data_IF_779578292047
#
_entry.id   IF_779578292047
#
_cell.length_a   1.000
_cell.length_b   1.000
_cell.length_c   1.000
_cell.angle_alpha   90.00
_cell.angle_beta   90.00
_cell.angle_gamma   90.00
#
_symmetry.space_group_name_H-M   'P 1'
#
loop_
_entity.id
_entity.type
_entity.pdbx_description
1 polymer ?
#
# COMPACT_ATOMS: atom_id res chain seq x y z
N UNK A 1 -0.99 7.94 33.54
CA UNK A 1 0.43 7.70 33.19
C UNK A 1 -0.09 7.06 32.17
N UNK A 2 -0.35 7.41 30.47
CA UNK A 2 -0.31 6.80 29.95
C UNK A 2 0.48 5.60 29.21
N UNK A 3 -0.04 4.53 29.10
CA UNK A 3 0.70 3.38 28.54
C UNK A 3 0.61 3.31 27.20
N UNK A 4 2.08 3.87 26.85
CA UNK A 4 2.50 3.73 25.56
C UNK A 4 2.95 2.28 25.57
N UNK A 5 2.00 2.46 24.13
CA UNK A 5 2.28 0.95 23.65
C UNK A 5 3.63 0.55 22.91
N UNK A 6 3.93 -0.44 23.45
CA UNK A 6 5.45 -1.38 22.75
C UNK A 6 5.42 -1.75 21.73
N UNK A 7 3.97 -1.39 20.52
CA UNK A 7 4.35 -1.60 18.56
C UNK A 7 5.15 -0.39 18.38
N UNK A 8 4.49 0.86 18.92
CA UNK A 8 4.63 2.54 18.23
C UNK A 8 6.24 2.72 18.43
N UNK A 9 6.28 2.25 19.37
CA UNK A 9 8.29 3.12 19.70
C UNK A 9 9.04 1.56 18.94
N UNK A 10 8.78 0.80 18.80
CA UNK A 10 9.04 -0.18 17.90
C UNK A 10 9.05 -0.05 16.35
N UNK A 11 8.53 0.70 15.60
CA UNK A 11 8.36 1.23 14.33
C UNK A 11 9.11 2.54 14.26
N UNK A 12 8.68 3.10 14.87
CA UNK A 12 9.67 4.63 15.27
C UNK A 12 11.23 4.54 15.19
N UNK A 13 11.42 3.24 15.92
CA UNK A 13 12.66 3.34 16.40
C UNK A 13 13.56 2.39 15.73
N UNK A 14 12.59 1.71 14.58
CA UNK A 14 13.23 0.70 13.39
C UNK A 14 14.71 0.40 12.78
N UNK A 15 15.52 -0.55 13.71
CA UNK A 15 16.82 -0.45 12.54
C UNK A 15 16.42 -2.22 11.63
N UNK A 16 17.18 -1.97 10.66
CA UNK A 16 17.51 -2.84 10.07
C UNK A 16 18.96 -3.51 10.32
N UNK A 17 18.77 -4.68 9.98
CA UNK A 17 19.99 -5.56 9.77
C UNK A 17 20.97 -5.28 9.26
N UNK A 18 22.24 -5.08 10.02
CA UNK A 18 23.36 -4.24 9.84
C UNK A 18 23.98 -5.26 8.56
N UNK A 19 23.99 -6.10 7.92
CA UNK A 19 24.07 -6.36 6.74
C UNK A 19 23.30 -6.01 5.26
N UNK A 20 21.81 -4.90 5.82
CA UNK A 20 20.94 -4.85 4.69
C UNK A 20 21.50 -3.23 4.91
N UNK A 21 22.64 -2.86 4.52
CA UNK A 21 22.51 -1.21 4.33
C UNK A 21 22.07 -0.49 3.18
N UNK A 22 21.18 0.40 3.63
CA UNK A 22 20.53 1.89 2.82
C UNK A 22 19.57 1.20 2.16
N UNK A 23 18.84 2.12 1.94
CA UNK A 23 17.33 2.28 1.60
C UNK A 23 17.30 1.27 0.20
N UNK A 24 18.09 1.39 -0.67
CA UNK A 24 18.36 0.17 -2.21
C UNK A 24 18.13 -1.64 -1.29
N UNK A 25 19.14 -1.84 -1.10
CA UNK A 25 19.02 -3.10 -0.49
C UNK A 25 17.79 -3.49 0.71
N UNK A 26 17.42 -2.57 1.53
CA UNK A 26 15.88 -2.48 2.36
C UNK A 26 15.26 -2.96 1.48
N UNK A 27 15.01 -2.22 0.01
CA UNK A 27 14.11 -2.47 -0.97
C UNK A 27 13.92 -3.91 -1.77
N UNK A 28 15.17 -3.86 -2.12
CA UNK A 28 14.99 -5.27 -3.18
C UNK A 28 15.25 -6.66 -2.21
N UNK A 29 16.14 -6.22 -1.58
CA UNK A 29 16.32 -8.02 -1.02
C UNK A 29 15.31 -8.46 -0.02
N UNK A 30 14.42 -7.87 0.31
CA UNK A 30 13.32 -8.02 0.81
C UNK A 30 12.22 -8.79 0.12
N UNK A 31 11.91 -8.19 -1.12
CA UNK A 31 11.12 -8.16 -2.33
C UNK A 31 11.53 -9.51 -3.27
N UNK A 32 12.64 -10.31 -2.69
CA UNK A 32 13.13 -11.24 -3.48
C UNK A 32 13.39 -12.31 -2.65
N UNK A 33 14.23 -12.31 -1.43
CA UNK A 33 14.63 -13.51 -0.49
C UNK A 33 14.36 -13.34 0.28
N UNK A 34 13.75 -12.59 1.32
CA UNK A 34 13.35 -12.57 2.57
C UNK A 34 11.80 -13.11 3.01
N UNK A 35 11.67 -13.95 3.87
CA UNK A 35 10.35 -15.17 4.31
C UNK A 35 9.58 -13.87 4.48
N UNK A 36 8.39 -14.85 3.74
CA UNK A 36 7.15 -13.48 3.40
C UNK A 36 6.24 -14.33 4.52
N UNK A 37 6.22 -14.96 5.08
CA UNK A 37 5.25 -15.54 6.03
C UNK A 37 5.64 -17.00 7.18
N UNK A 38 5.04 -17.31 8.24
CA UNK A 38 5.79 -18.46 9.48
C UNK A 38 4.89 -18.99 9.05
N UNK A 39 3.32 -19.14 8.97
CA UNK A 39 2.64 -19.67 8.90
C UNK A 39 2.53 -20.71 6.64
N UNK A 40 1.10 -21.39 6.56
CA UNK A 40 1.26 -21.99 5.18
C UNK A 40 1.34 -20.96 4.36
N UNK A 41 1.77 -21.05 2.92
CA UNK A 41 1.26 -20.23 1.97
C UNK A 41 -0.15 -19.78 1.32
N UNK A 42 -0.09 -18.70 1.50
CA UNK A 42 -1.85 -17.94 1.56
C UNK A 42 -2.22 -18.72 0.23
N UNK A 43 -3.55 -19.18 0.55
CA UNK A 43 -4.20 -19.83 -0.48
C UNK A 43 -5.93 -18.95 -0.70
N UNK A 44 -6.19 -18.18 -2.01
CA UNK A 44 -7.28 -17.18 -1.79
C UNK A 44 -8.28 -17.95 -2.66
N UNK A 45 -9.72 -17.59 -2.55
CA UNK A 45 -10.50 -17.68 -3.17
C UNK A 45 -10.91 -16.04 -3.87
N UNK A 46 -10.73 -16.16 -5.02
CA UNK A 46 -11.45 -15.37 -6.03
C UNK A 46 -13.16 -14.89 -6.17
N UNK A 47 -13.19 -13.36 -5.82
CA UNK A 47 -14.96 -13.03 -6.61
C UNK A 47 -14.10 -12.12 -7.36
N UNK A 48 -15.02 -11.99 -8.71
CA UNK A 48 -15.34 -10.73 -9.06
C UNK A 48 -16.47 -10.15 -9.23
N UNK A 49 -16.05 -8.88 -9.13
CA UNK A 49 -16.95 -7.85 -8.91
C UNK A 49 -17.41 -7.10 -9.94
N UNK A 50 -18.89 -6.63 -10.23
CA UNK A 50 -19.17 -5.80 -11.50
C UNK A 50 -18.84 -4.05 -10.90
N UNK A 51 -18.21 -3.61 -11.30
CA UNK A 51 -18.03 -1.90 -10.97
C UNK A 51 -19.62 -1.08 -11.80
N UNK A 52 -19.40 0.03 -10.78
CA UNK A 52 -21.16 0.82 -11.59
C UNK A 52 -20.83 1.41 -13.37
N UNK A 53 -19.12 1.41 -13.31
CA UNK A 53 -19.45 2.02 -14.94
C UNK A 53 -19.11 0.45 -16.18
N UNK A 54 -19.52 -0.87 -15.40
CA UNK A 54 -19.85 -1.97 -16.30
C UNK A 54 -18.46 -2.71 -16.24
N UNK A 55 -17.71 -2.10 -15.67
CA UNK A 55 -15.69 -2.82 -15.64
C UNK A 55 -16.40 -3.98 -14.29
N UNK A 56 -15.20 -4.42 -14.03
CA UNK A 56 -14.79 -5.45 -13.47
C UNK A 56 -13.73 -5.08 -12.18
N UNK A 57 -13.65 -5.58 -10.97
CA UNK A 57 -12.45 -5.59 -10.02
C UNK A 57 -12.60 -7.19 -9.60
N UNK A 58 -11.18 -7.66 -9.55
CA UNK A 58 -11.05 -8.96 -8.93
C UNK A 58 -10.52 -8.96 -7.65
N UNK A 59 -11.16 -9.36 -6.40
CA UNK A 59 -10.93 -9.71 -4.64
C UNK A 59 -10.29 -10.79 -4.88
N UNK A 60 -9.40 -11.04 -4.10
CA UNK A 60 -8.84 -12.15 -3.58
C UNK A 60 -8.96 -12.37 -2.03
N UNK A 61 -10.07 -13.02 -1.53
CA UNK A 61 -10.02 -13.25 -0.06
C UNK A 61 -9.43 -14.70 0.36
N UNK A 62 -8.44 -14.66 1.35
CA UNK A 62 -7.95 -15.64 2.10
C UNK A 62 -8.60 -16.82 2.54
N UNK A 63 -8.46 -17.82 2.01
CA UNK A 63 -9.10 -19.03 2.22
C UNK A 63 -8.73 -19.67 3.86
N UNK A 64 -9.54 -18.95 4.65
CA UNK A 64 -9.87 -19.36 5.97
C UNK A 64 -10.90 -19.55 6.24
N UNK A 65 -11.31 -20.32 7.51
CA UNK A 65 -12.82 -20.67 8.15
C UNK A 65 -12.84 -19.62 9.08
N UNK A 66 -13.10 -18.20 8.70
CA UNK A 66 -13.34 -16.66 9.82
C UNK A 66 -14.93 -16.49 9.61
N UNK A 67 -14.97 -16.78 10.80
CA UNK A 67 -16.61 -15.45 10.86
C UNK A 67 -16.39 -14.44 10.44
N UNK A 68 -17.36 -13.88 9.48
CA UNK A 68 -17.89 -12.46 8.63
C UNK A 68 -18.19 -11.59 9.55
N UNK A 69 -17.96 -12.10 11.30
CA UNK A 69 -18.02 -11.04 12.39
C UNK A 69 -16.66 -10.67 12.94
N UNK A 70 -15.47 -11.14 12.84
CA UNK A 70 -14.51 -11.25 12.98
C UNK A 70 -13.96 -9.75 12.20
N UNK A 71 -12.67 -8.69 12.43
CA UNK A 71 -11.84 -8.16 11.97
C UNK A 71 -11.21 -8.32 10.94
N UNK A 72 -11.90 -7.91 9.23
CA UNK A 72 -12.10 -7.67 8.20
C UNK A 72 -10.52 -6.85 8.04
N UNK A 73 -9.49 -7.40 7.28
CA UNK A 73 -8.10 -6.70 7.27
C UNK A 73 -8.08 -6.65 5.72
N UNK A 74 -8.40 -5.19 5.03
CA UNK A 74 -8.32 -5.26 3.71
C UNK A 74 -7.05 -4.39 2.81
N UNK A 75 -6.82 -5.19 1.77
CA UNK A 75 -5.28 -4.40 1.94
C UNK A 75 -5.50 -3.87 0.32
N UNK A 76 -4.57 -2.72 0.24
CA UNK A 76 -4.98 -2.22 -1.29
C UNK A 76 -3.48 -2.28 -1.85
N UNK A 77 -2.68 -2.74 -2.96
CA UNK A 77 -1.82 -3.02 -3.09
C UNK A 77 -0.87 -1.64 -3.83
N UNK A 78 0.61 -1.61 -3.96
CA UNK A 78 1.29 -1.17 -4.71
C UNK A 78 0.88 -0.78 -6.31
N UNK A 79 1.59 -0.31 -6.94
CA UNK A 79 1.71 0.02 -8.64
C UNK A 79 2.33 -1.69 -9.05
N UNK A 80 1.40 -2.04 -9.58
CA UNK A 80 1.34 -3.42 -10.37
C UNK A 80 1.75 -4.61 -9.40
N UNK A 81 1.18 -4.40 -8.27
CA UNK A 81 1.30 -5.03 -7.37
C UNK A 81 0.26 -6.36 -7.34
N UNK A 82 -0.45 -7.48 -6.47
CA UNK A 82 -1.30 -8.23 -6.38
C UNK A 82 -1.27 -8.96 -4.92
N UNK A 83 -2.28 -9.98 -4.72
CA UNK A 83 -2.55 -10.96 -3.23
C UNK A 83 -1.18 -11.44 -3.49
N UNK A 84 -0.14 -11.69 -4.31
CA UNK A 84 1.23 -12.32 -4.23
C UNK A 84 2.55 -11.86 -4.03
N UNK A 85 2.08 -10.09 -3.79
CA UNK A 85 3.10 -9.54 -3.58
C UNK A 85 3.94 -9.51 -2.28
N UNK A 86 5.14 -9.46 -1.63
CA UNK A 86 6.04 -10.30 -0.51
C UNK A 86 5.02 -9.43 0.54
N UNK A 87 4.46 -8.53 0.22
CA UNK A 87 4.25 -7.55 1.61
C UNK A 87 2.27 -8.06 1.93
N UNK A 88 1.37 -8.59 0.97
CA UNK A 88 0.46 -9.13 0.55
C UNK A 88 0.47 -10.07 1.31
N UNK A 89 1.51 -11.34 1.46
CA UNK A 89 1.61 -12.47 1.95
C UNK A 89 1.88 -12.46 3.29
N UNK A 90 2.92 -11.35 3.50
CA UNK A 90 2.89 -11.67 4.99
C UNK A 90 1.80 -10.53 5.82
N UNK A 91 1.06 -9.53 5.53
CA UNK A 91 -0.21 -9.68 5.94
C UNK A 91 -1.33 -10.41 5.59
N UNK A 92 -1.30 -11.74 4.64
CA UNK A 92 -2.20 -12.39 5.04
C UNK A 92 -2.18 -14.06 6.10
N UNK A 93 -0.50 -14.15 6.39
CA UNK A 93 0.45 -14.56 7.43
C UNK A 93 -0.13 -14.18 8.60
N UNK A 94 -0.29 -12.36 8.49
CA UNK A 94 -0.68 -12.07 9.97
C UNK A 94 -2.21 -12.22 10.30
N UNK A 95 -2.90 -12.10 9.33
CA UNK A 95 -4.24 -11.85 9.31
C UNK A 95 -4.81 -13.57 9.63
N UNK A 96 -4.17 -14.50 9.13
CA UNK A 96 -4.44 -15.72 9.56
C UNK A 96 -4.04 -16.23 10.91
N UNK A 97 -2.75 -15.91 11.08
CA UNK A 97 -2.49 -16.38 13.16
C UNK A 97 -3.64 -15.13 14.00
N UNK A 98 -3.71 -13.98 13.54
CA UNK A 98 -4.65 -13.37 14.10
C UNK A 98 -6.37 -13.81 14.15
N UNK A 99 -6.92 -14.59 13.48
CA UNK A 99 -8.05 -14.90 13.16
C UNK A 99 -8.53 -13.86 12.69
N UNK A 100 -8.23 -12.90 11.88
CA UNK A 100 -8.77 -11.55 11.21
C UNK A 100 -9.45 -12.48 9.52
N UNK A 101 -10.37 -12.01 9.01
CA UNK A 101 -10.64 -11.75 7.56
C UNK A 101 -9.77 -10.92 7.16
N UNK A 102 -9.44 -11.91 5.51
CA UNK A 102 -8.16 -10.86 4.63
C UNK A 102 -8.65 -10.72 3.32
N UNK A 103 -8.28 -9.58 2.62
CA UNK A 103 -9.09 -9.62 1.02
C UNK A 103 -8.09 -8.22 0.55
N UNK A 104 -7.83 -9.07 -0.41
CA UNK A 104 -6.89 -7.88 -1.60
C UNK A 104 -7.77 -7.90 -2.58
N UNK A 105 -8.16 -6.55 -2.79
CA UNK A 105 -8.80 -6.07 -4.25
C UNK A 105 -7.68 -5.94 -4.92
N UNK A 106 -7.87 -6.35 -6.25
CA UNK A 106 -7.10 -6.14 -7.49
C UNK A 106 -7.71 -4.82 -8.35
N UNK A 107 -6.62 -3.84 -8.47
CA UNK A 107 -7.14 -3.08 -8.59
C UNK A 107 -6.79 -3.22 -10.29
N UNK A 108 -7.45 -2.51 -11.05
CA UNK A 108 -8.33 -2.43 -12.46
C UNK A 108 -6.69 -3.14 -13.24
N UNK A 109 -6.83 -4.12 -14.14
CA UNK A 109 -5.69 -4.96 -14.99
C UNK A 109 -4.37 -5.59 -14.44
N UNK A 110 -4.77 -5.55 -12.66
CA UNK A 110 -3.77 -6.30 -11.91
C UNK A 110 -4.21 -8.09 -11.32
N UNK A 111 -5.20 -8.27 -12.08
CA UNK A 111 -6.01 -9.81 -11.46
C UNK A 111 -5.43 -10.88 -12.45
N UNK A 112 -4.11 -10.40 -13.29
CA UNK A 112 -4.08 -11.21 -14.09
C UNK A 112 -5.30 -11.13 -15.74
N UNK A 113 -6.08 -10.61 -15.84
CA UNK A 113 -6.87 -9.96 -17.20
C UNK A 113 -6.97 -8.52 -17.12
N UNK A 114 -7.32 -8.45 -18.39
CA UNK A 114 -7.33 -6.63 -18.36
C UNK A 114 -8.82 -6.08 -18.54
N UNK A 115 -8.98 -4.89 -17.66
CA UNK A 115 -10.02 -4.55 -17.25
C UNK A 115 -11.17 -4.14 -18.47
N UNK A 116 -12.22 -4.09 -18.79
CA UNK A 116 -13.25 -3.75 -19.87
C UNK A 116 -13.08 -2.24 -20.46
N UNK A 117 -13.43 -1.19 -19.30
CA UNK A 117 -13.85 -0.28 -19.73
C UNK A 117 -12.32 0.95 -20.17
N UNK A 118 -12.09 1.67 -20.56
CA UNK A 118 -11.27 2.47 -21.54
C UNK A 118 -10.71 3.42 -20.37
N UNK A 119 -10.20 2.72 -19.49
CA UNK A 119 -9.48 3.38 -18.05
C UNK A 119 -8.56 2.30 -17.58
N UNK A 120 -7.73 2.73 -16.63
CA UNK A 120 -6.88 2.05 -15.65
C UNK A 120 -7.15 2.23 -14.30
N UNK A 121 -6.10 2.20 -13.73
CA UNK A 121 -6.20 2.46 -12.08
C UNK A 121 -5.05 3.73 -11.55
N UNK A 122 -5.70 4.27 -11.13
CA UNK A 122 -4.11 5.62 -11.05
C UNK A 122 -4.07 5.44 -9.54
N UNK A 123 -2.98 6.33 -9.08
CA UNK A 123 -2.75 6.47 -7.25
C UNK A 123 -3.51 7.38 -7.25
N UNK A 124 -4.53 8.12 -7.51
CA UNK A 124 -5.66 9.13 -6.90
C UNK A 124 -7.20 8.36 -6.61
N UNK A 125 -7.25 6.98 -7.37
CA UNK A 125 -8.73 6.52 -7.51
C UNK A 125 -9.05 6.26 -6.14
N UNK A 126 -9.63 7.61 -5.42
CA UNK A 126 -10.47 7.10 -4.17
C UNK A 126 -11.51 6.97 -4.35
N UNK A 127 -12.41 6.88 -5.76
CA UNK A 127 -13.86 6.35 -5.67
C UNK A 127 -13.84 4.89 -5.84
N UNK A 128 -12.71 3.98 -6.39
CA UNK A 128 -12.85 2.92 -6.58
C UNK A 128 -12.52 1.98 -4.74
N UNK A 129 -11.39 2.83 -4.59
CA UNK A 129 -11.49 2.52 -3.02
C UNK A 129 -13.06 2.74 -2.36
N UNK A 130 -13.71 3.77 -2.42
CA UNK A 130 -14.69 3.91 -1.63
C UNK A 130 -16.23 2.93 -2.08
N UNK A 131 -16.20 2.51 -3.25
CA UNK A 131 -16.73 1.28 -4.10
C UNK A 131 -17.14 0.00 -3.55
N UNK A 132 -15.08 -0.61 -2.87
CA UNK A 132 -15.14 -1.76 -2.63
C UNK A 132 -15.44 -1.91 -1.68
N UNK A 133 -15.02 -0.83 -0.85
CA UNK A 133 -15.19 -0.25 1.20
C UNK A 133 -16.12 -0.90 1.59
N UNK A 134 -17.57 0.48 0.49
CA UNK A 134 -19.11 0.01 0.51
C UNK A 134 -19.76 -1.05 0.54
N UNK A 135 -19.12 -1.65 -0.45
CA UNK A 135 -19.31 -3.10 -1.23
C UNK A 135 -19.15 -4.53 -0.28
N UNK A 136 -17.73 -4.23 0.56
CA UNK A 136 -17.49 -4.79 1.67
C UNK A 136 -18.55 -4.83 2.85
N UNK A 137 -18.39 -3.97 3.33
CA UNK A 137 -19.69 -2.80 4.51
C UNK A 137 -21.09 -3.69 4.36
N UNK A 138 -21.52 -3.45 3.06
CA UNK A 138 -22.50 -4.59 2.98
C UNK A 138 -22.71 -6.25 3.29
N UNK A 139 -21.26 -7.18 2.95
CA UNK A 139 -21.19 -8.12 3.19
C UNK A 139 -20.86 -8.65 4.47
N UNK A 140 -19.82 -7.84 5.32
CA UNK A 140 -19.58 -8.16 6.33
C UNK A 140 -19.63 -7.36 7.50
N UNK A 141 -20.29 -7.70 8.75
CA UNK A 141 -20.55 -7.31 10.04
C UNK A 141 -19.69 -6.76 10.63
N UNK A 142 -18.40 -7.58 11.17
CA UNK A 142 -17.22 -6.92 11.70
C UNK A 142 -16.90 -5.70 11.53
N UNK A 143 -15.95 -5.07 11.94
CA UNK A 143 -14.97 -3.90 11.98
C UNK A 143 -14.28 -4.23 10.66
N UNK A 144 -14.08 -3.40 10.39
CA UNK A 144 -13.17 -2.81 8.63
C UNK A 144 -12.12 -2.06 8.98
N UNK A 145 -11.12 -2.70 9.12
CA UNK A 145 -9.51 -1.87 9.02
C UNK A 145 -8.78 -2.13 7.54
N UNK A 146 -8.16 -1.17 7.20
CA UNK A 146 -7.63 -1.40 5.48
C UNK A 146 -6.09 -0.83 5.72
N UNK A 147 -5.73 -0.80 4.77
CA UNK A 147 -4.13 -1.05 4.70
C UNK A 147 -3.53 -0.43 3.13
N UNK A 148 -3.16 0.34 2.91
CA UNK A 148 -2.84 0.62 1.95
C UNK A 148 -1.33 0.60 1.11
N UNK A 149 -0.26 -0.13 0.39
CA UNK A 149 0.65 0.20 0.42
C UNK A 149 1.38 0.63 -1.00
N UNK A 150 2.36 1.18 -0.57
CA UNK A 150 3.03 2.60 -1.81
C UNK A 150 1.71 3.15 -2.51
N UNK A 151 1.60 3.26 -3.75
CA UNK A 151 0.32 3.59 -4.63
C UNK A 151 -1.17 3.56 -4.10
N UNK A 152 -1.37 2.46 -3.37
CA UNK A 152 -2.58 2.13 -2.87
C UNK A 152 -3.13 2.79 -1.60
N UNK A 153 -2.10 3.08 -0.62
CA UNK A 153 -1.41 3.96 0.25
C UNK A 153 -2.16 5.18 -0.23
N UNK A 154 -1.67 5.87 -0.88
CA UNK A 154 -1.84 7.66 -1.16
C UNK A 154 -3.20 7.16 -1.85
N UNK A 155 -3.92 6.38 -2.50
CA UNK A 155 -5.29 6.06 -3.23
C UNK A 155 -6.50 6.17 -1.81
N UNK A 156 -5.91 5.00 -0.44
CA UNK A 156 -6.20 5.28 0.84
C UNK A 156 -6.78 6.32 1.95
N UNK A 157 -5.75 6.77 1.82
CA UNK A 157 -5.61 8.00 2.54
C UNK A 157 -5.96 9.62 1.72
N UNK A 158 -6.40 9.52 0.52
CA UNK A 158 -7.13 10.20 -0.30
C UNK A 158 -8.86 10.10 -0.32
N UNK A 159 -9.09 8.47 -0.10
CA UNK A 159 -10.84 8.64 0.22
C UNK A 159 -10.40 8.79 1.55
N UNK A 160 -10.05 8.66 2.72
CA UNK A 160 -10.26 9.31 4.09
C UNK A 160 -10.42 10.30 4.35
N UNK A 161 -9.69 11.54 3.59
CA UNK A 161 -9.59 12.53 3.38
C UNK A 161 -11.22 13.39 2.59
N UNK A 162 -11.29 12.40 1.28
CA UNK A 162 -12.35 13.26 1.12
C UNK A 162 -13.73 12.59 1.45
N UNK A 163 -13.84 11.81 2.20
CA UNK A 163 -14.86 11.31 3.09
C UNK A 163 -15.07 11.76 4.48
N UNK A 164 -13.71 11.94 5.06
CA UNK A 164 -14.08 12.56 6.47
C UNK A 164 -14.84 12.43 7.43
N UNK A 165 -15.94 12.60 7.89
CA UNK A 165 -16.56 12.34 9.12
C UNK A 165 -16.88 10.87 8.39
N UNK A 166 -17.53 10.72 7.06
CA UNK A 166 -18.53 9.21 6.50
C UNK A 166 -17.63 8.66 6.51
N UNK A 167 -16.34 8.32 6.45
CA UNK A 167 -15.21 7.42 6.84
C UNK A 167 -15.65 6.65 7.59
N UNK A 168 -16.22 6.72 8.52
CA UNK A 168 -16.18 5.78 10.19
C UNK A 168 -17.13 4.87 9.71
N UNK A 169 -18.15 5.17 8.76
CA UNK A 169 -19.43 3.92 8.25
C UNK A 169 -18.71 3.00 7.12
N UNK A 170 -17.53 3.26 6.77
CA UNK A 170 -17.44 1.84 5.95
C UNK A 170 -16.15 1.26 6.69
N UNK A 171 -14.78 1.99 6.98
CA UNK A 171 -13.51 1.68 7.98
C UNK A 171 -13.33 2.30 9.23
N UNK A 172 -13.10 2.06 10.30
CA UNK A 172 -12.64 2.15 11.38
C UNK A 172 -11.81 3.01 11.32
N UNK A 173 -10.48 1.95 11.01
CA UNK A 173 -8.92 2.56 10.63
C UNK A 173 -8.12 2.41 9.44
N UNK A 174 -7.20 3.62 9.28
CA UNK A 174 -6.95 3.20 8.02
C UNK A 174 -5.29 2.90 7.89
N UNK A 175 -4.42 2.38 6.99
CA UNK A 175 -3.19 2.68 7.26
C UNK A 175 -2.68 2.76 6.09
N UNK A 176 -1.66 4.01 5.77
CA UNK A 176 -0.79 3.94 4.04
C UNK A 176 0.63 3.24 4.59
N UNK A 177 1.42 2.59 3.87
CA UNK A 177 2.88 2.35 4.04
C UNK A 177 3.68 2.58 3.04
N UNK A 178 4.89 3.39 3.16
CA UNK A 178 5.28 3.56 2.25
C UNK A 178 4.70 4.53 0.72
N UNK A 179 3.70 5.14 1.12
CA UNK A 179 3.07 5.69 0.16
C UNK A 179 3.65 7.56 -0.46
N UNK A 180 3.85 7.59 -1.82
CA UNK A 180 4.11 8.97 -2.13
C UNK A 180 2.89 9.66 -1.65
N UNK A 181 2.89 10.05 -0.69
CA UNK A 181 1.68 11.18 -0.58
C UNK A 181 1.87 12.48 -1.62
N UNK A 182 3.02 12.61 -1.83
CA UNK A 182 3.12 13.56 -2.79
C UNK A 182 4.18 12.91 -4.17
N UNK A 183 2.92 12.94 -5.06
CA UNK A 183 2.92 12.04 -6.29
C UNK A 183 4.49 13.11 -6.91
N UNK A 184 4.27 14.10 -7.10
CA UNK A 184 5.42 15.03 -8.13
C UNK A 184 6.70 14.80 -7.33
N UNK A 185 7.40 14.89 -5.94
CA UNK A 185 8.73 14.18 -5.51
C UNK A 185 8.67 12.81 -5.56
N UNK A 186 8.06 12.49 -5.31
CA UNK A 186 7.82 10.68 -5.66
C UNK A 186 8.48 10.63 -7.02
N UNK A 187 7.69 11.22 -7.85
CA UNK A 187 7.70 10.60 -9.56
C UNK A 187 8.70 11.20 -9.87
N UNK A 188 9.62 12.43 -9.50
CA UNK A 188 10.88 13.14 -9.98
C UNK A 188 11.64 12.20 -9.10
N UNK A 189 11.62 11.79 -8.22
CA UNK A 189 12.82 10.51 -7.32
C UNK A 189 12.74 9.09 -8.16
N UNK A 190 12.22 8.74 -8.21
CA UNK A 190 11.87 7.41 -9.20
C UNK A 190 12.35 7.21 -10.67
N UNK A 191 12.45 8.73 -11.39
CA UNK A 191 12.86 9.03 -13.01
C UNK A 191 14.01 9.21 -12.69
N UNK A 192 15.15 9.18 -11.59
CA UNK A 192 16.52 9.71 -11.61
C UNK A 192 17.81 8.75 -11.11
N UNK A 193 18.57 9.10 -11.60
CA UNK A 193 19.95 8.25 -10.98
C UNK A 193 19.59 6.55 -11.24
N UNK A 194 19.80 5.78 -10.26
CA UNK A 194 19.92 4.60 -10.15
C UNK A 194 18.41 4.15 -10.00
N UNK A 195 17.74 4.67 -9.52
CA UNK A 195 15.96 4.47 -8.85
C UNK A 195 15.45 4.64 -10.75
N UNK A 196 15.62 5.27 -11.87
CA UNK A 196 15.27 5.04 -13.24
C UNK A 196 16.08 4.14 -13.81
N UNK A 197 17.10 3.61 -13.66
CA UNK A 197 17.86 2.38 -14.30
C UNK A 197 17.12 1.22 -13.33
N UNK A 198 16.68 1.09 -12.50
CA UNK A 198 16.43 -0.06 -11.90
C UNK A 198 14.90 -0.02 -12.29
N UNK A 199 14.27 0.38 -11.45
CA UNK A 199 12.62 0.65 -10.91
C UNK A 199 11.62 1.07 -11.90
N UNK A 200 12.36 2.02 -12.34
CA UNK A 200 11.41 2.72 -13.44
C UNK A 200 11.63 1.96 -14.84
N UNK A 201 12.69 0.91 -14.92
CA UNK A 201 13.01 -0.20 -15.95
C UNK A 201 11.57 -0.91 -15.35
N UNK A 202 12.34 -1.33 -14.72
CA UNK A 202 11.21 -2.28 -14.20
C UNK A 202 9.67 -2.83 -14.06
N UNK A 203 9.31 -1.12 -13.86
CA UNK A 203 8.22 -0.84 -13.90
C UNK A 203 7.57 -0.70 -15.34
N UNK A 204 7.97 0.35 -16.01
CA UNK A 204 8.27 0.12 -17.52
C UNK A 204 7.46 -1.00 -18.43
N UNK A 205 8.40 -2.22 -18.23
CA UNK A 205 8.32 -3.37 -18.44
C UNK A 205 6.91 -3.84 -18.44
N UNK A 206 6.43 -3.95 -17.13
CA UNK A 206 4.99 -4.21 -16.47
C UNK A 206 3.91 -3.65 -17.26
N UNK A 207 3.74 -2.02 -17.85
CA UNK A 207 2.89 -0.86 -17.17
C UNK A 207 3.21 -1.09 -18.86
N UNK A 208 3.57 -0.50 -19.70
CA UNK A 208 4.02 -0.51 -20.77
C UNK A 208 2.86 -1.51 -21.71
N UNK A 209 3.11 -2.96 -21.91
CA UNK A 209 2.36 -4.09 -22.74
C UNK A 209 1.10 -3.82 -21.89
N UNK A 210 0.71 -3.74 -20.73
CA UNK A 210 -0.63 -3.87 -20.40
C UNK A 210 -1.57 -2.21 -20.83
N UNK A 211 -0.79 -1.14 -21.17
CA UNK A 211 -1.06 -0.23 -21.95
C UNK A 211 -1.30 -0.58 -23.04
N UNK A 212 -0.50 -1.17 -24.04
CA UNK A 212 -0.95 -1.88 -25.13
C UNK A 212 -2.08 -2.63 -25.69
N UNK A 213 -1.83 -3.72 -24.69
CA UNK A 213 -3.12 -4.17 -24.58
C UNK A 213 -4.34 -3.62 -24.54
N UNK A 214 -4.96 -2.36 -23.76
CA UNK A 214 -5.73 -1.67 -23.37
C UNK A 214 -6.07 -0.37 -24.54
N UNK A 215 -4.97 0.18 -25.33
CA UNK A 215 -5.13 0.41 -26.81
C UNK A 215 -5.50 -0.28 -27.64
N UNK A 216 -4.95 -1.80 -28.16
CA UNK A 216 -5.96 -2.54 -28.53
C UNK A 216 -7.26 -3.01 -28.69
N UNK A 217 -7.57 -2.77 -27.32
CA UNK A 217 -9.34 -2.77 -26.68
C UNK A 217 -10.25 -1.68 -27.43
N UNK A 218 -8.99 -0.23 -27.03
CA UNK A 218 -10.18 1.03 -27.77
C UNK A 218 -8.72 1.39 -28.14
N UNK A 219 -8.39 1.56 -29.61
CA UNK A 219 -8.12 2.33 -30.85
C UNK A 219 -8.02 3.50 -30.34
N UNK A 220 -7.02 4.87 -30.63
CA UNK A 220 -7.16 5.89 -30.25
C UNK A 220 -7.65 6.30 -29.21
N UNK A 221 -7.61 5.72 -28.07
CA UNK A 221 -7.30 6.58 -26.33
C UNK A 221 -6.42 7.26 -26.31
N UNK A 222 -5.21 6.73 -26.86
CA UNK A 222 -3.73 7.91 -26.28
C UNK A 222 -3.26 7.72 -27.65
N UNK A 223 -1.93 8.40 -27.48
CA UNK A 223 -0.85 8.29 -28.43
C UNK A 223 0.25 6.81 -28.49
N UNK A 224 -0.21 6.15 -28.95
CA UNK A 224 0.51 4.96 -29.36
C UNK A 224 2.38 4.58 -29.38
N UNK A 225 2.41 5.35 -30.44
CA UNK A 225 3.82 6.00 -30.76
C UNK A 225 4.97 6.52 -29.57
N UNK A 226 4.03 7.28 -28.94
CA UNK A 226 4.45 8.33 -28.23
C UNK A 226 4.61 7.09 -26.49
N UNK A 227 3.97 6.08 -26.62
CA UNK A 227 4.05 5.60 -25.68
C UNK A 227 5.18 4.49 -25.54
N UNK A 228 5.42 3.87 -27.14
CA UNK A 228 6.25 3.12 -27.28
C UNK A 228 8.03 4.28 -26.80
N UNK A 229 7.98 4.96 -26.69
CA UNK A 229 9.39 6.03 -26.43
C UNK A 229 8.94 6.48 -25.14
N UNK A 230 8.10 6.02 -24.19
CA UNK A 230 8.10 6.97 -23.05
C UNK A 230 9.22 6.29 -22.09
N UNK A 231 10.11 7.04 -21.22
CA UNK A 231 11.57 6.57 -20.80
C UNK A 231 11.33 6.60 -19.47
N UNK A 232 10.07 7.20 -18.58
CA UNK A 232 10.04 6.74 -17.50
C UNK A 232 8.65 7.53 -17.15
N UNK A 233 8.09 7.16 -15.76
CA UNK A 233 7.00 7.51 -15.32
C UNK A 233 6.12 8.74 -15.76
N UNK A 234 7.41 9.54 -15.63
CA UNK A 234 6.39 11.02 -15.57
C UNK A 234 5.83 11.19 -17.55
N UNK A 235 6.93 10.74 -17.98
CA UNK A 235 6.67 10.25 -19.92
C UNK A 235 4.85 9.53 -19.71
N UNK A 236 4.92 8.41 -19.09
CA UNK A 236 3.92 7.18 -19.26
C UNK A 236 2.54 8.01 -18.96
N UNK A 237 2.99 8.78 -18.14
CA UNK A 237 1.73 9.13 -17.25
C UNK A 237 1.19 10.29 -18.04
N UNK A 238 2.18 11.26 -18.57
CA UNK A 238 1.91 12.04 -19.68
C UNK A 238 0.80 11.58 -20.83
N UNK A 239 1.51 10.50 -21.31
CA UNK A 239 1.27 9.83 -22.59
C UNK A 239 -0.53 8.83 -22.25
N UNK A 240 -0.40 8.35 -20.81
CA UNK A 240 -1.61 7.20 -21.31
C UNK A 240 -2.13 7.27 -19.70
N UNK A 241 -1.50 7.55 -18.41
CA UNK A 241 -2.53 8.47 -17.25
C UNK A 241 -3.34 9.41 -16.98
N UNK A 242 -3.29 10.35 -17.20
CA UNK A 242 -3.18 11.78 -17.93
C UNK A 242 -4.40 11.91 -18.47
N UNK A 243 -4.26 11.48 -19.61
CA UNK A 243 -5.61 11.59 -20.86
C UNK A 243 -6.18 10.11 -20.91
N UNK A 244 -6.05 9.26 -20.32
CA UNK A 244 -7.66 8.20 -19.78
C UNK A 244 -8.25 8.13 -18.68
N UNK A 245 -7.81 9.73 -17.55
CA UNK A 245 -8.57 9.42 -15.95
C UNK A 245 -8.89 11.75 -16.46
N UNK A 246 -8.87 11.14 -17.81
CA UNK A 246 -9.31 13.17 -17.72
C UNK A 246 -8.61 14.43 -17.14
N UNK A 247 -7.05 14.33 -17.20
CA UNK A 247 -5.62 15.04 -16.73
C UNK A 247 -5.41 15.51 -17.86
N UNK A 248 -5.08 16.72 -17.32
CA UNK A 248 -4.26 17.38 -18.64
C UNK A 248 -3.06 17.52 -18.89
N UNK A 249 -2.38 16.87 -17.82
CA UNK A 249 -0.77 16.29 -17.56
C UNK A 249 -0.06 15.38 -16.94
N UNK A 250 0.72 15.38 -16.48
CA UNK A 250 1.22 14.46 -15.24
C UNK A 250 1.30 15.64 -14.20
N UNK A 251 1.69 16.92 -14.27
CA UNK A 251 1.66 17.53 -13.50
C UNK A 251 0.27 17.94 -12.60
N UNK A 252 -0.85 17.89 -13.57
CA UNK A 252 -2.28 17.94 -13.08
C UNK A 252 -2.55 16.77 -12.71
N UNK A 253 -2.21 15.73 -12.80
CA UNK A 253 -2.59 14.23 -12.47
C UNK A 253 -2.05 14.38 -10.98
N UNK A 254 -0.35 14.28 -11.20
CA UNK A 254 0.18 14.50 -9.82
C UNK A 254 -0.12 15.58 -8.68
N UNK A 255 -0.65 16.31 -9.19
CA UNK A 255 -0.84 17.81 -8.44
C UNK A 255 -2.46 17.30 -7.55
N UNK A 256 -3.29 16.62 -8.33
CA UNK A 256 -5.07 16.20 -8.24
C UNK A 256 -5.22 15.11 -7.40
N UNK A 257 -3.95 14.17 -7.76
CA UNK A 257 -4.37 12.70 -6.84
C UNK A 257 -3.73 12.67 -5.64
N UNK A 258 -2.29 13.74 -5.08
CA UNK A 258 -1.54 13.26 -4.13
C UNK A 258 -2.73 13.08 -2.70
N UNK A 259 -2.11 12.82 -1.93
CA UNK A 259 -2.99 12.72 -0.74
C UNK A 259 -2.53 13.73 0.25
N UNK A 260 -1.34 14.10 0.19
CA UNK A 260 -0.74 15.00 1.26
C UNK A 260 -1.24 16.21 1.73
N UNK A 261 -2.13 17.03 0.46
CA UNK A 261 -2.85 18.45 0.60
C UNK A 261 -4.11 18.02 1.59
N UNK A 262 -4.65 16.55 1.69
CA UNK A 262 -5.89 16.07 2.34
C UNK A 262 -5.54 15.63 4.19
N UNK A 263 -4.83 15.07 3.77
CA UNK A 263 -4.50 14.58 5.20
C UNK A 263 -5.07 14.83 6.83
N UNK A 264 -5.40 16.81 6.45
CA UNK A 264 -5.93 17.39 7.64
C UNK A 264 -7.32 17.21 7.51
N UNK A 265 -7.74 16.65 6.62
CA UNK A 265 -9.59 16.35 6.10
C UNK A 265 -9.84 14.94 7.17
N UNK A 266 -8.89 14.19 7.22
CA UNK A 266 -8.91 12.59 8.11
C UNK A 266 -9.98 12.74 8.78
N UNK A 267 -10.71 11.81 9.63
CA UNK A 267 -11.68 11.81 10.35
C UNK A 267 -11.84 10.37 11.25
N UNK A 268 -10.90 9.78 10.66
CA UNK A 268 -11.02 8.20 11.27
C UNK A 268 -9.62 7.71 11.39
N UNK A 269 -9.29 7.39 12.82
CA UNK A 269 -7.44 6.95 12.95
C UNK A 269 -6.81 6.77 11.70
N UNK A 270 -5.96 7.47 11.29
CA UNK A 270 -5.32 6.84 9.95
C UNK A 270 -3.37 6.74 10.69
N UNK A 271 -2.81 6.02 9.76
CA UNK A 271 -1.34 5.94 9.44
C UNK A 271 -0.83 6.30 9.00
N UNK A 272 0.51 6.55 8.72
CA UNK A 272 1.36 7.08 7.85
C UNK A 272 2.50 6.71 8.17
N UNK A 273 2.56 5.55 7.38
CA UNK A 273 4.31 5.27 7.98
C UNK A 273 4.94 4.74 6.79
N UNK A 274 6.26 6.00 6.36
CA UNK A 274 7.30 5.86 5.24
C UNK A 274 8.55 5.73 6.06
N UNK A 275 9.19 5.42 5.44
CA UNK A 275 10.64 5.23 6.13
C UNK A 275 11.74 6.66 5.32
N UNK A 276 12.94 7.20 6.13
CA UNK A 276 13.33 8.14 5.62
C UNK A 276 14.25 8.23 4.62
N UNK A 277 14.59 6.70 4.74
CA UNK A 277 15.75 6.30 3.61
C UNK A 277 15.06 5.45 2.15
N UNK A 278 13.69 5.62 2.17
CA UNK A 278 12.76 5.18 1.08
C UNK A 278 13.15 5.79 -0.07
N UNK A 279 13.96 4.87 -1.15
CA UNK A 279 14.41 5.50 -2.75
C UNK A 279 13.54 5.99 -3.28
N UNK A 280 12.49 5.77 -3.42
CA UNK A 280 11.43 6.10 -3.80
C UNK A 280 10.55 7.41 -3.49
N UNK A 281 10.23 8.53 -2.44
CA UNK A 281 9.80 8.99 -1.33
C UNK A 281 11.50 9.74 -0.37
N UNK A 282 11.38 10.95 -1.32
CA UNK A 282 12.37 11.90 -0.58
C UNK A 282 11.51 12.31 0.79
N UNK A 283 12.80 12.02 1.39
CA UNK A 283 12.35 12.69 3.35
C UNK A 283 11.88 13.94 3.43
N UNK A 284 12.27 14.59 2.63
CA UNK A 284 11.42 16.38 2.98
C UNK A 284 10.27 16.74 2.13
N UNK A 285 10.23 15.56 1.40
CA UNK A 285 8.36 15.54 0.99
C UNK A 285 6.91 15.01 1.85
N UNK A 286 7.62 14.11 2.76
CA UNK A 286 7.57 13.60 4.00
C UNK A 286 6.41 14.30 4.68
N UNK A 287 4.90 13.88 5.12
CA UNK A 287 4.39 15.35 5.86
C UNK A 287 4.78 15.30 6.94
N UNK A 288 4.92 16.23 7.50
CA UNK A 288 4.81 17.09 8.91
C UNK A 288 4.01 16.49 9.67
N UNK A 289 4.00 17.27 11.10
CA UNK A 289 2.60 17.05 11.74
C UNK A 289 2.30 18.27 11.64
N UNK A 290 2.71 19.39 11.55
CA UNK A 290 1.83 20.95 11.31
C UNK A 290 0.82 20.37 9.75
N UNK A 291 1.20 19.51 9.05
CA UNK A 291 0.35 19.38 7.77
C UNK A 291 -0.77 18.07 8.00
N UNK A 292 -0.81 17.39 8.89
CA UNK A 292 -1.64 16.74 9.27
C UNK A 292 -2.68 17.05 10.19
N UNK A 293 -4.27 16.51 10.20
CA UNK A 293 -4.98 16.45 11.62
C UNK A 293 -4.85 15.96 12.70
N UNK A 294 -5.07 15.96 13.51
CA UNK A 294 -5.34 14.88 15.22
C UNK A 294 -5.55 13.45 14.31
N UNK A 295 -6.33 13.11 13.75
CA UNK A 295 -6.38 11.63 13.69
C UNK A 295 -5.08 11.35 12.74
N UNK A 296 -4.41 11.85 12.47
CA UNK A 296 -3.25 11.40 11.63
C UNK A 296 -1.92 10.92 12.30
N UNK A 297 -1.42 9.74 12.62
CA UNK A 297 -0.45 9.30 13.52
C UNK A 297 1.15 9.14 12.19
N UNK A 298 1.74 9.92 12.25
CA UNK A 298 2.95 9.87 11.70
C UNK A 298 4.36 8.77 12.22
N UNK A 299 4.62 7.98 11.71
CA UNK A 299 5.77 6.60 11.91
C UNK A 299 6.55 6.79 10.67
N UNK A 300 8.27 7.59 10.94
CA UNK A 300 9.02 7.52 9.82
C UNK A 300 10.19 7.31 10.44
N UNK A 301 10.47 6.02 10.57
CA UNK A 301 11.52 5.52 10.97
C UNK A 301 12.84 5.73 9.76
N UNK A 302 13.92 5.95 10.39
CA UNK A 302 15.63 6.23 9.99
C UNK A 302 15.88 5.08 8.73
N UNK A 303 15.10 3.82 8.61
CA UNK A 303 15.54 2.83 8.12
C UNK A 303 14.50 1.80 7.25
N UNK A 304 14.20 0.63 6.53
CA UNK A 304 12.76 0.89 5.99
C UNK A 304 13.12 0.22 4.46
N UNK A 305 13.43 0.99 3.98
CA UNK A 305 13.43 1.10 2.12
C UNK A 305 12.11 1.45 1.71
N UNK A 306 11.69 1.13 0.69
CA UNK A 306 10.55 1.18 0.24
C UNK A 306 9.49 -0.07 0.55
N UNK A 307 8.77 -0.35 1.20
CA UNK A 307 7.99 -1.73 1.82
C UNK A 307 8.38 -2.98 2.32
N UNK A 308 10.01 -2.60 2.55
CA UNK A 308 11.05 -3.70 3.24
C UNK A 308 10.72 -3.87 4.50
N UNK A 309 11.09 -2.90 5.39
CA UNK A 309 11.28 -3.58 6.56
C UNK A 309 12.00 -4.74 7.16
N UNK A 310 13.11 -5.21 6.57
CA UNK A 310 13.29 -6.36 6.65
C UNK A 310 14.12 -6.31 7.96
N UNK A 311 13.78 -8.12 8.80
CA UNK A 311 14.25 -8.20 10.01
C UNK A 311 14.56 -9.43 10.38
N UNK A 312 15.64 -10.12 11.45
CA UNK A 312 16.41 -10.94 11.78
C UNK A 312 17.19 -11.21 10.91
N UNK A 313 17.79 -12.08 10.96
CA UNK A 313 18.94 -13.20 10.99
C UNK A 313 19.08 -13.14 8.92
N UNK A 314 20.17 -13.48 8.16
CA UNK A 314 20.14 -13.79 6.56
C UNK A 314 19.36 -15.24 6.99
N UNK A 315 18.39 -15.31 5.87
CA UNK A 315 18.30 -14.31 4.53
C UNK A 315 17.18 -12.85 4.95
N UNK A 316 16.88 -13.02 6.23
CA UNK A 316 16.01 -12.30 7.03
C UNK A 316 14.05 -12.45 6.59
N UNK A 317 13.47 -11.20 7.04
CA UNK A 317 12.05 -11.60 7.18
C UNK A 317 10.85 -10.27 6.74
N UNK A 318 10.02 -10.36 6.68
CA UNK A 318 9.18 -9.31 6.37
C UNK A 318 8.22 -9.01 6.93
N UNK A 319 7.74 -9.63 8.46
CA UNK A 319 6.89 -9.64 9.25
C UNK A 319 6.67 -8.64 10.45
N UNK A 320 7.99 -7.82 10.33
CA UNK A 320 8.07 -6.56 11.15
C UNK A 320 6.80 -5.69 11.14
N UNK A 321 6.96 -5.17 9.42
CA UNK A 321 5.80 -4.45 9.68
C UNK A 321 4.64 -4.53 9.04
N UNK A 322 4.29 -5.65 8.56
CA UNK A 322 2.62 -6.04 8.96
C UNK A 322 2.45 -6.51 10.13
N UNK A 323 3.24 -6.61 11.03
CA UNK A 323 2.65 -6.86 12.49
C UNK A 323 2.54 -5.76 13.79
N UNK A 324 3.09 -4.44 13.43
CA UNK A 324 2.94 -3.38 13.79
C UNK A 324 2.05 -2.45 13.22
N UNK A 325 1.75 -2.62 12.05
CA UNK A 325 0.74 -1.94 11.23
C UNK A 325 -0.38 -2.46 11.74
N UNK A 326 -0.93 -3.61 11.75
CA UNK A 326 -2.43 -4.58 12.12
C UNK A 326 -2.37 -4.50 13.47
N UNK A 327 -1.32 -5.02 14.35
CA UNK A 327 -1.61 -4.53 15.41
C UNK A 327 -2.11 -3.02 15.91
N UNK A 328 -1.55 -1.81 15.81
CA UNK A 328 -1.85 -0.40 15.40
C UNK A 328 -3.46 -0.43 15.06
N UNK A 329 -3.56 -0.39 13.54
CA UNK A 329 -4.94 -1.04 13.30
C UNK A 329 -6.29 -1.08 14.55
N UNK A 330 -5.77 -2.41 14.66
CA UNK A 330 -6.42 -2.96 15.63
C UNK A 330 -6.76 -2.05 17.07
N UNK A 331 -5.58 -1.43 17.07
CA UNK A 331 -5.80 -0.87 18.73
C UNK A 331 -6.74 0.55 18.54
N UNK A 332 -6.12 1.08 17.38
CA UNK A 332 -6.58 2.36 17.00
C UNK A 332 -8.39 2.01 16.29
N UNK A 333 -8.71 0.81 16.31
CA UNK A 333 -10.13 0.58 16.08
C UNK A 333 -10.92 0.42 17.26
N UNK A 334 -10.48 0.25 18.53
CA UNK A 334 -11.21 0.54 19.74
C UNK A 334 -11.35 -1.86 20.04
N UNK A 335 -10.47 -2.47 19.01
CA UNK A 335 -10.97 -3.83 19.06
C UNK A 335 -9.42 -4.14 19.43
N UNK A 336 -9.88 -4.99 20.59
CA UNK A 336 -9.40 -6.06 21.31
C UNK A 336 -8.43 -7.10 20.98
N UNK A 337 -7.42 -7.24 20.58
CA UNK A 337 -7.00 -8.81 19.92
C UNK A 337 -7.23 -9.24 20.66
N UNK A 338 -7.78 -10.58 20.38
CA UNK A 338 -7.48 -11.94 20.65
C UNK A 338 -6.53 -12.61 20.43
N UNK A 339 -5.28 -12.09 20.96
CA UNK A 339 -3.56 -12.72 20.39
C UNK A 339 -3.86 -13.63 21.15
N UNK A 340 -2.99 -14.68 20.52
CA UNK A 340 -2.04 -15.63 21.26
C UNK A 340 -1.44 -14.99 21.69
N UNK A 341 -1.16 -15.58 23.06
CA UNK A 341 -0.09 -14.95 24.04
C UNK A 341 1.34 -14.46 23.24
N UNK A 342 1.41 -15.18 21.85
CA UNK A 342 3.37 -15.70 22.03
C UNK A 342 3.02 -14.58 20.60
N UNK A 343 2.88 -13.58 21.07
CA UNK A 343 3.49 -12.45 19.78
C UNK A 343 5.11 -12.10 20.19
N UNK A 344 6.14 -12.50 19.35
CA UNK A 344 7.00 -12.79 19.30
C UNK A 344 7.97 -11.36 20.02
N UNK A 345 8.63 -11.39 20.94
CA UNK A 345 9.50 -10.38 21.50
C UNK A 345 10.56 -10.34 20.70
N UNK A 346 10.99 -9.28 19.99
CA UNK A 346 12.10 -9.06 19.20
C UNK A 346 13.32 -9.29 20.67
N UNK A 347 14.16 -10.01 19.91
CA UNK A 347 15.65 -10.86 20.87
C UNK A 347 16.39 -9.12 20.92
N UNK A 348 16.30 -8.66 22.48
CA UNK A 348 16.98 -7.74 23.23
C UNK A 348 18.34 -7.97 22.37
N UNK A 349 18.61 -7.82 21.63
CA UNK A 349 20.58 -7.68 21.44
C UNK A 349 21.06 -6.83 22.17
N UNK A 350 21.46 -7.38 23.27
CA UNK A 350 22.47 -7.00 24.60
C UNK A 350 23.48 -6.35 23.87
N UNK A 351 24.13 -5.00 23.50
CA UNK A 351 25.32 -4.85 22.87
C UNK A 351 26.28 -5.68 24.33
N UNK A 352 26.71 -6.76 23.79
CA UNK A 352 28.33 -7.13 24.73
C UNK A 352 29.54 -6.09 24.98
N UNK A 353 29.75 -5.64 26.13
CA UNK A 353 30.78 -4.94 26.06
C UNK A 353 32.19 -5.20 26.13
N UNK A 354 32.72 -4.79 25.28
CA UNK A 354 34.54 -4.56 25.05
C UNK A 354 34.46 -3.55 24.47
#
# INVERSE_FOLDING_TARGET
MPHRSFTSDFMQNYRAPWWLPGGNLQTIWPALFARRTRGPVPEYRRERWTTPDGDFVDLDFLANDVSRRRPLLVLFHGLEGSSRSHYSEAFADVAWRGKLTYVVPHFRGCSGEMNLAPRAYHSGDHEEIGFILARLREMHQGPIIAVGVSLGGNALLRWAGECGESASRLASAVAAVCSPLDLAAGGHAIGRGFNRVVYTTMFLRTMKPKALRKWAQHPGLFDREALLQARDLYDFDNIFTAPVHGFTNTEDYWRRASAKPHLHRIRIPALALNSTNDPFIPADSLPRPEEVGDWVTLWQPGNGGHVGFPAGAFPGQVMAMPEAVTAWLLKASGITPRVPAEWPRAPMTVPAAL
#
